data_IF_980367066906
#
_entry.id   IF_980367066906
#
_cell.length_a   1.000
_cell.length_b   1.000
_cell.length_c   1.000
_cell.angle_alpha   90.00
_cell.angle_beta   90.00
_cell.angle_gamma   90.00
#
_symmetry.space_group_name_H-M   'P 1'
#
loop_
_entity.id
_entity.type
_entity.pdbx_description
1 polymer ?
#
# COMPACT_ATOMS: atom_id res chain seq x y z
N UNK A 1 -24.59 -32.48 8.74
CA UNK A 1 -23.79 -32.30 9.87
C UNK A 1 -23.15 -33.63 8.68
N UNK A 2 -21.64 -33.35 8.33
CA UNK A 2 -20.69 -34.02 7.41
C UNK A 2 -19.89 -34.93 9.06
N UNK A 3 -20.30 -36.40 8.52
CA UNK A 3 -19.08 -36.78 9.24
C UNK A 3 -17.23 -36.32 9.00
N UNK A 4 -17.14 -35.82 10.51
CA UNK A 4 -15.49 -36.17 10.53
C UNK A 4 -14.82 -36.66 11.30
N UNK A 5 -15.24 -38.28 11.42
CA UNK A 5 -14.47 -39.05 12.53
C UNK A 5 -14.29 -40.08 11.49
N UNK A 6 -12.53 -40.45 11.84
CA UNK A 6 -11.94 -41.23 10.29
C UNK A 6 -10.91 -39.96 9.59
N UNK A 7 -11.06 -38.64 9.70
CA UNK A 7 -10.12 -37.69 9.25
C UNK A 7 -9.04 -37.45 9.85
N UNK A 8 -8.23 -37.77 9.34
CA UNK A 8 -6.61 -37.12 9.90
C UNK A 8 -6.02 -36.52 9.36
N UNK A 9 -5.10 -35.36 9.85
CA UNK A 9 -4.61 -34.40 9.72
C UNK A 9 -3.40 -34.86 9.88
N UNK A 10 -1.93 -34.53 9.15
CA UNK A 10 -0.57 -34.85 9.96
C UNK A 10 -0.49 -33.35 10.19
N UNK A 11 0.16 -33.29 11.71
CA UNK A 11 0.22 -32.26 12.58
C UNK A 11 2.27 -32.34 12.79
N UNK A 12 2.96 -31.10 12.38
CA UNK A 12 4.18 -30.78 13.14
C UNK A 12 4.15 -29.78 13.83
N UNK A 13 4.39 -30.23 15.51
CA UNK A 13 4.35 -29.56 16.28
C UNK A 13 5.99 -29.25 16.66
N UNK A 14 6.13 -27.85 17.28
CA UNK A 14 7.42 -27.49 17.46
C UNK A 14 7.48 -26.69 18.84
N UNK A 15 7.77 -27.12 19.81
CA UNK A 15 8.08 -26.71 20.93
C UNK A 15 9.38 -25.58 21.19
N UNK A 16 9.25 -24.35 21.24
CA UNK A 16 10.10 -23.37 21.75
C UNK A 16 9.90 -22.69 22.71
N UNK A 17 11.88 -22.44 23.09
CA UNK A 17 11.50 -21.97 24.34
C UNK A 17 11.89 -20.35 24.73
N UNK A 18 10.81 -19.91 25.42
CA UNK A 18 10.63 -18.59 25.50
C UNK A 18 11.21 -17.77 26.10
N UNK A 19 12.73 -18.45 26.73
CA UNK A 19 13.39 -17.75 27.43
C UNK A 19 14.22 -16.40 26.86
N UNK A 20 14.45 -16.42 25.41
CA UNK A 20 15.12 -15.77 24.42
C UNK A 20 13.86 -15.02 23.01
N UNK A 21 13.29 -14.07 23.37
CA UNK A 21 11.96 -14.18 22.64
C UNK A 21 12.59 -12.84 21.07
N UNK A 22 13.64 -12.63 21.09
CA UNK A 22 14.78 -12.24 19.67
C UNK A 22 14.79 -13.48 18.94
N UNK A 23 15.55 -14.87 19.68
CA UNK A 23 16.20 -15.92 19.34
C UNK A 23 15.20 -16.89 18.76
N UNK A 24 13.70 -16.63 19.56
CA UNK A 24 12.29 -17.29 19.64
C UNK A 24 11.49 -16.83 18.45
N UNK A 25 11.64 -15.27 17.93
CA UNK A 25 10.92 -15.30 16.60
C UNK A 25 12.29 -15.45 15.54
N UNK A 26 13.19 -15.71 15.67
CA UNK A 26 13.84 -15.70 14.19
C UNK A 26 13.90 -17.16 13.85
N UNK A 27 13.51 -18.11 15.08
CA UNK A 27 13.16 -19.33 14.68
C UNK A 27 12.23 -19.74 14.57
N UNK A 28 11.00 -19.19 14.90
CA UNK A 28 9.67 -19.36 14.06
C UNK A 28 9.95 -18.82 12.43
N UNK A 29 10.50 -17.49 12.29
CA UNK A 29 10.46 -17.12 10.87
C UNK A 29 11.32 -18.07 9.81
N UNK A 30 12.14 -18.87 10.45
CA UNK A 30 13.22 -19.58 9.94
C UNK A 30 12.20 -21.20 9.76
N UNK A 31 11.92 -22.03 10.52
CA UNK A 31 10.87 -22.43 10.38
C UNK A 31 9.75 -22.33 9.48
N UNK A 32 9.01 -21.11 9.32
CA UNK A 32 7.64 -20.82 8.63
C UNK A 32 8.34 -21.02 6.76
N UNK A 33 9.61 -20.58 7.07
CA UNK A 33 10.55 -20.34 5.62
C UNK A 33 10.75 -21.28 4.90
N UNK A 34 10.77 -22.66 5.68
CA UNK A 34 11.59 -24.12 5.52
C UNK A 34 10.28 -25.23 5.54
N UNK A 35 9.19 -24.97 6.12
CA UNK A 35 8.36 -25.79 6.27
C UNK A 35 7.19 -25.58 5.14
N UNK A 36 7.07 -24.33 4.66
CA UNK A 36 5.99 -24.06 3.66
C UNK A 36 6.65 -24.02 2.11
N UNK A 37 7.57 -24.76 1.48
CA UNK A 37 8.30 -24.94 0.21
C UNK A 37 6.83 -25.22 -0.46
N UNK A 38 5.88 -26.19 -0.39
CA UNK A 38 5.29 -26.40 -1.21
C UNK A 38 3.87 -24.95 -2.00
N UNK A 39 4.15 -24.33 -0.53
CA UNK A 39 3.26 -22.55 -0.93
C UNK A 39 4.30 -21.81 -1.00
N UNK A 40 3.43 -20.61 -2.22
CA UNK A 40 4.76 -19.79 -2.52
C UNK A 40 4.75 -18.53 -1.40
N UNK A 41 4.93 -18.83 -0.55
CA UNK A 41 5.42 -17.81 0.89
C UNK A 41 6.54 -16.87 0.09
N UNK A 42 5.80 -15.69 -0.11
CA UNK A 42 6.51 -14.33 -0.21
C UNK A 42 7.42 -13.94 0.98
N UNK A 43 8.69 -13.02 0.86
CA UNK A 43 9.12 -12.46 1.92
C UNK A 43 7.90 -11.68 2.10
N UNK A 44 7.22 -10.94 1.67
CA UNK A 44 6.15 -9.92 2.23
C UNK A 44 5.13 -10.42 3.20
N UNK A 45 4.97 -12.13 3.16
CA UNK A 45 4.22 -13.12 4.02
C UNK A 45 4.73 -12.73 5.50
N UNK A 46 5.98 -13.05 5.56
CA UNK A 46 6.99 -13.07 6.59
C UNK A 46 7.00 -11.63 7.06
N UNK A 47 6.70 -10.68 6.70
CA UNK A 47 6.90 -9.64 6.88
C UNK A 47 5.56 -9.14 7.37
N UNK A 48 4.74 -9.63 7.26
CA UNK A 48 2.91 -8.91 7.74
C UNK A 48 3.17 -9.56 9.29
N UNK A 49 3.87 -10.36 9.93
CA UNK A 49 4.30 -10.01 11.68
C UNK A 49 4.71 -9.16 11.99
N UNK A 50 5.39 -8.43 11.49
CA UNK A 50 6.36 -6.93 11.82
C UNK A 50 5.25 -6.01 12.50
N UNK A 51 5.89 -5.45 13.83
CA UNK A 51 4.83 -4.61 14.51
C UNK A 51 4.46 -3.27 13.92
N UNK A 52 5.23 -2.64 13.06
CA UNK A 52 4.85 -1.91 12.14
C UNK A 52 3.50 -2.10 11.14
N UNK A 53 3.07 -3.35 11.09
CA UNK A 53 2.00 -3.89 10.33
C UNK A 53 0.92 -4.07 11.18
N UNK A 54 1.25 -4.88 12.33
CA UNK A 54 0.31 -4.78 13.36
C UNK A 54 -0.33 -3.80 13.97
N UNK A 55 0.98 -2.42 14.09
CA UNK A 55 0.36 -1.53 14.49
C UNK A 55 -1.08 -0.13 13.69
N UNK A 56 -0.48 -0.59 12.00
CA UNK A 56 -1.23 0.00 10.78
C UNK A 56 -2.40 -0.63 11.15
N UNK A 57 -2.64 -2.24 11.28
CA UNK A 57 -3.41 -2.88 11.43
C UNK A 57 -4.86 -2.08 12.83
N UNK A 58 -4.02 -1.71 13.58
CA UNK A 58 -4.83 -1.27 14.99
C UNK A 58 -5.37 0.16 14.76
N UNK A 59 -4.85 0.90 14.37
CA UNK A 59 -5.10 2.18 13.35
C UNK A 59 -6.19 2.06 12.73
N UNK A 60 -6.53 0.96 11.53
CA UNK A 60 -7.63 0.87 10.59
C UNK A 60 -8.52 0.33 11.64
N UNK A 61 -8.81 -0.20 12.66
CA UNK A 61 -9.94 -0.98 13.13
C UNK A 61 -10.28 0.32 14.26
N UNK A 62 -9.65 1.30 14.76
CA UNK A 62 -10.09 2.00 15.29
C UNK A 62 -10.17 3.48 15.04
N UNK A 63 -10.01 3.89 13.91
CA UNK A 63 -9.55 5.24 12.98
C UNK A 63 -11.14 5.00 12.61
N UNK A 64 -12.15 6.06 12.58
CA UNK A 64 -13.26 6.00 11.32
C UNK A 64 -12.47 7.62 10.74
N UNK A 65 -12.61 7.46 9.07
CA UNK A 65 -12.50 8.17 8.53
C UNK A 65 -14.11 9.31 8.26
N UNK A 66 -13.45 10.54 8.28
CA UNK A 66 -14.87 11.57 7.82
C UNK A 66 -15.33 11.15 6.85
N UNK A 67 -16.87 11.51 7.08
CA UNK A 67 -17.77 11.07 5.87
C UNK A 67 -17.73 11.60 4.85
N UNK A 68 -17.63 11.53 3.35
CA UNK A 68 -17.55 12.33 1.89
C UNK A 68 -18.69 12.92 1.73
N UNK A 69 -18.04 13.67 1.09
CA UNK A 69 -19.48 14.76 0.71
C UNK A 69 -20.43 14.44 0.26
N UNK A 70 -21.88 14.08 0.95
CA UNK A 70 -23.30 13.66 0.54
C UNK A 70 -23.35 12.09 0.80
N UNK A 71 -22.54 12.16 1.80
CA UNK A 71 -22.21 10.48 3.11
C UNK A 71 -22.86 11.14 4.33
N UNK A 72 -23.99 9.84 4.63
CA UNK A 72 -24.34 10.14 5.75
C UNK A 72 -24.09 9.51 7.22
N UNK A 73 -22.87 8.74 6.65
CA UNK A 73 -21.67 7.79 7.43
C UNK A 73 -20.50 7.98 7.28
N UNK A 74 -19.65 7.93 8.75
CA UNK A 74 -18.13 7.17 8.29
C UNK A 74 -17.77 6.17 8.18
N UNK A 75 -17.00 6.18 8.07
CA UNK A 75 -16.68 4.46 7.06
C UNK A 75 -14.74 4.63 7.47
N UNK A 76 -14.38 2.98 7.80
CA UNK A 76 -12.93 2.88 7.83
C UNK A 76 -12.46 2.23 6.69
N UNK A 77 -10.98 2.89 6.58
CA UNK A 77 -10.12 2.31 5.78
C UNK A 77 -9.72 0.91 6.41
N UNK A 78 -9.78 0.25 5.68
CA UNK A 78 -9.37 -1.31 6.69
C UNK A 78 -8.18 -1.83 5.64
N UNK A 79 -7.19 -1.74 6.54
CA UNK A 79 -5.38 -2.31 6.54
C UNK A 79 -5.71 -3.76 6.42
N UNK A 80 -5.30 -4.40 5.61
CA UNK A 80 -5.23 -5.74 5.38
C UNK A 80 -3.76 -6.26 5.05
N UNK A 81 -2.93 -6.24 6.66
CA UNK A 81 -1.97 -6.65 6.65
C UNK A 81 -1.40 -8.61 6.34
N UNK A 82 -2.34 -9.22 6.18
CA UNK A 82 -2.21 -10.70 5.73
C UNK A 82 -3.19 -10.81 4.73
N UNK A 83 -2.71 -11.57 3.45
CA UNK A 83 -3.90 -11.93 2.18
C UNK A 83 -5.49 -12.31 2.83
N UNK A 84 -6.27 -11.93 2.76
CA UNK A 84 -7.77 -12.21 2.83
C UNK A 84 -8.42 -12.09 4.27
N UNK A 85 -7.46 -10.95 4.76
CA UNK A 85 -8.04 -10.77 6.04
C UNK A 85 -9.50 -10.01 6.00
N UNK A 86 -9.74 -9.40 5.11
CA UNK A 86 -10.73 -8.69 4.49
C UNK A 86 -12.29 -9.24 4.90
N UNK A 87 -11.76 -10.67 3.81
CA UNK A 87 -12.73 -11.56 3.66
C UNK A 87 -13.45 -12.76 5.07
N UNK A 88 -12.03 -12.91 5.49
CA UNK A 88 -11.91 -13.91 7.01
C UNK A 88 -13.02 -12.75 8.16
N UNK A 89 -12.58 -11.77 8.35
CA UNK A 89 -13.45 -10.53 8.84
C UNK A 89 -14.98 -10.96 8.57
N UNK A 90 -15.26 -11.35 7.60
CA UNK A 90 -16.80 -11.57 7.51
C UNK A 90 -17.22 -13.18 7.78
N UNK A 91 -16.19 -14.06 7.80
CA UNK A 91 -16.46 -15.58 7.18
C UNK A 91 -18.16 -15.98 8.70
N UNK A 92 -17.50 -15.41 9.60
CA UNK A 92 -18.48 -16.05 10.62
C UNK A 92 -19.37 -14.78 11.03
N UNK A 93 -20.06 -13.87 10.52
CA UNK A 93 -20.46 -12.93 10.57
C UNK A 93 -21.82 -13.28 10.15
N UNK A 94 -23.19 -13.01 10.45
CA UNK A 94 -24.56 -13.34 10.20
C UNK A 94 -24.81 -12.59 9.15
N UNK A 95 -25.96 -12.18 8.41
CA UNK A 95 -26.37 -11.56 7.54
C UNK A 95 -26.19 -10.30 7.50
N UNK A 96 -26.99 -9.65 8.93
CA UNK A 96 -27.33 -8.66 9.24
C UNK A 96 -26.04 -7.93 9.78
N UNK A 97 -25.06 -8.36 10.41
CA UNK A 97 -23.60 -8.21 11.18
C UNK A 97 -22.62 -7.69 9.88
N UNK A 98 -22.80 -8.91 8.86
CA UNK A 98 -22.23 -8.46 7.40
C UNK A 98 -22.32 -7.56 6.61
N UNK A 99 -23.57 -7.02 6.37
CA UNK A 99 -24.53 -5.75 5.84
C UNK A 99 -23.52 -4.76 6.83
N UNK A 100 -23.62 -4.55 8.08
CA UNK A 100 -22.95 -3.25 9.08
C UNK A 100 -21.95 -3.43 8.85
N UNK A 101 -20.88 -4.62 8.80
CA UNK A 101 -19.62 -4.83 8.67
C UNK A 101 -19.37 -3.54 7.04
N UNK A 102 -19.59 -4.35 6.22
CA UNK A 102 -19.43 -3.57 4.77
C UNK A 102 -19.76 -2.22 4.74
N UNK A 103 -20.97 -1.85 5.53
CA UNK A 103 -21.19 -0.26 5.28
C UNK A 103 -20.09 0.57 6.45
N UNK A 104 -19.62 -0.05 7.07
CA UNK A 104 -18.31 0.23 7.93
C UNK A 104 -16.95 0.49 7.18
N UNK A 105 -16.87 -1.18 6.88
CA UNK A 105 -15.70 -0.87 5.73
C UNK A 105 -15.86 -1.32 4.37
N UNK A 106 -16.58 0.00 3.33
CA UNK A 106 -16.23 -0.34 1.88
C UNK A 106 -15.27 -1.18 1.44
N UNK A 107 -15.73 -1.86 0.23
CA UNK A 107 -14.03 -2.77 -0.30
C UNK A 107 -13.23 -1.79 -1.09
N UNK A 108 -13.91 -0.84 -1.44
CA UNK A 108 -13.28 0.70 -1.96
C UNK A 108 -12.55 0.74 -0.90
N UNK A 109 -12.48 1.05 0.23
CA UNK A 109 -11.69 1.67 1.20
C UNK A 109 -10.33 0.27 1.74
N UNK A 110 -10.53 -1.13 0.79
CA UNK A 110 -9.44 -1.66 1.84
C UNK A 110 -8.04 -1.17 1.19
N UNK A 111 -7.06 -1.15 2.46
CA UNK A 111 -5.57 -0.67 1.80
C UNK A 111 -4.80 -2.17 1.96
N UNK A 112 -4.27 -3.11 1.13
CA UNK A 112 -3.34 -4.08 1.93
C UNK A 112 -1.96 -3.52 2.00
N UNK A 113 -1.07 -4.71 2.37
CA UNK A 113 0.15 -4.09 2.67
C UNK A 113 1.54 -3.89 1.34
N UNK A 114 1.16 -4.52 0.40
CA UNK A 114 1.62 -4.29 -0.91
C UNK A 114 1.08 -3.16 -1.22
N UNK A 115 0.11 -1.91 -1.35
CA UNK A 115 -0.80 -0.92 -1.94
C UNK A 115 0.38 -0.02 -1.12
N UNK A 116 -0.25 -0.17 0.49
CA UNK A 116 0.70 0.89 1.29
C UNK A 116 2.18 1.06 0.65
N UNK A 117 2.83 -0.04 0.47
CA UNK A 117 4.34 -0.11 0.05
C UNK A 117 4.92 0.39 -1.32
N UNK A 118 3.67 0.64 -2.17
CA UNK A 118 3.38 1.09 -3.39
C UNK A 118 3.20 2.77 -3.39
N UNK A 119 2.77 2.90 -2.52
CA UNK A 119 2.06 4.59 -2.32
C UNK A 119 3.27 4.87 -1.75
N UNK A 120 4.01 4.78 -0.66
CA UNK A 120 4.89 5.04 -0.26
C UNK A 120 6.27 5.18 -0.56
N UNK A 121 6.47 4.17 -1.17
CA UNK A 121 7.59 4.41 -2.32
C UNK A 121 7.49 5.47 -3.25
N UNK A 122 6.25 5.25 -3.99
CA UNK A 122 6.51 6.02 -4.82
C UNK A 122 6.72 7.66 -4.03
N UNK A 123 5.68 8.06 -3.12
CA UNK A 123 5.66 9.28 -2.65
C UNK A 123 7.22 9.53 -2.01
N UNK A 124 7.72 8.68 -1.44
CA UNK A 124 9.29 9.08 -1.20
C UNK A 124 10.64 9.03 -2.66
N UNK A 125 9.55 9.38 -3.56
CA UNK A 125 10.58 9.30 -5.00
C UNK A 125 11.46 8.19 -5.77
N UNK A 126 10.61 7.26 -5.48
CA UNK A 126 10.95 5.77 -6.22
C UNK A 126 10.37 5.43 -6.96
N UNK A 127 9.78 5.67 -7.68
CA UNK A 127 9.36 5.14 -9.12
C UNK A 127 9.42 4.29 -9.82
N UNK A 128 10.82 4.37 -9.99
CA UNK A 128 11.40 3.15 -10.74
C UNK A 128 11.66 1.95 -10.18
N UNK A 129 11.84 1.89 -8.29
CA UNK A 129 11.70 0.74 -7.71
C UNK A 129 10.17 0.26 -7.82
N UNK A 130 9.35 0.95 -7.62
CA UNK A 130 7.79 0.53 -7.78
C UNK A 130 7.76 -0.14 -9.12
N UNK A 131 7.95 0.08 -10.38
CA UNK A 131 8.03 -0.02 -11.44
C UNK A 131 8.55 -1.57 -11.60
N UNK A 132 9.82 -1.85 -10.65
CA UNK A 132 10.01 -3.31 -10.96
C UNK A 132 9.36 -4.66 -10.12
N UNK A 133 8.25 -3.98 -9.88
CA UNK A 133 7.16 -5.12 -9.51
C UNK A 133 6.94 -5.38 -8.25
N UNK A 134 5.95 -5.86 -7.94
CA UNK A 134 5.21 -5.60 -6.29
C UNK A 134 6.48 -6.63 -5.30
N UNK A 135 6.74 -7.44 -5.83
CA UNK A 135 8.45 -7.89 -4.65
C UNK A 135 9.03 -7.00 -4.42
N UNK A 136 9.81 -6.55 -5.36
CA UNK A 136 11.21 -5.82 -5.30
C UNK A 136 10.35 -4.48 -4.27
N UNK A 137 9.42 -3.62 -5.00
CA UNK A 137 8.93 -2.55 -4.33
C UNK A 137 8.63 -2.92 -3.02
N UNK A 138 7.95 -4.00 -2.28
CA UNK A 138 7.49 -4.80 -1.17
C UNK A 138 8.83 -4.95 -0.09
N UNK A 139 10.30 -5.36 -0.74
CA UNK A 139 11.36 -5.76 -0.27
C UNK A 139 12.00 -4.43 0.16
N UNK A 140 12.18 -3.39 -0.55
CA UNK A 140 12.80 -1.59 -0.40
C UNK A 140 11.65 -1.24 0.52
N UNK A 141 10.12 -1.22 0.68
CA UNK A 141 9.40 -1.11 1.95
C UNK A 141 9.91 -1.25 3.32
N UNK A 142 10.12 -2.51 2.89
CA UNK A 142 10.22 -3.57 4.41
C UNK A 142 11.41 -3.20 5.04
N UNK A 143 12.72 -3.26 4.27
CA UNK A 143 13.97 -2.17 4.64
C UNK A 143 14.09 -1.28 5.38
N UNK A 144 13.08 0.08 4.62
CA UNK A 144 13.04 1.24 4.65
C UNK A 144 11.93 1.36 6.32
N UNK A 145 10.94 0.69 6.51
CA UNK A 145 10.27 0.41 7.31
C UNK A 145 11.07 0.09 8.39
N UNK A 146 11.87 -1.08 8.62
CA UNK A 146 12.88 -1.64 9.94
C UNK A 146 13.06 -0.77 10.23
N UNK A 147 14.35 0.07 9.64
CA UNK A 147 15.28 1.12 9.53
C UNK A 147 14.84 2.15 10.62
N UNK A 148 13.07 2.50 10.14
CA UNK A 148 12.78 3.66 10.19
C UNK A 148 12.35 3.02 11.93
N UNK A 149 11.27 1.91 12.47
CA UNK A 149 11.36 1.53 13.08
C UNK A 149 12.36 1.33 14.59
N UNK A 150 13.08 0.96 14.19
CA UNK A 150 14.73 0.66 14.68
C UNK A 150 15.10 1.69 15.51
N UNK A 151 15.17 2.99 14.45
CA UNK A 151 15.66 3.97 15.19
C UNK A 151 14.37 4.94 15.77
N UNK A 152 12.88 5.30 15.32
CA UNK A 152 12.06 5.88 16.21
C UNK A 152 10.83 5.18 15.66
N UNK A 153 10.01 4.24 16.60
CA UNK A 153 8.56 3.50 16.39
C UNK A 153 7.12 4.34 16.42
N UNK A 154 7.61 5.55 16.92
CA UNK A 154 6.68 6.32 17.95
C UNK A 154 6.03 7.07 16.43
N UNK A 155 7.06 7.37 15.46
CA UNK A 155 6.64 8.06 14.51
C UNK A 155 5.17 7.59 13.85
N UNK A 156 5.73 6.18 14.07
CA UNK A 156 4.35 5.54 13.40
C UNK A 156 3.15 5.45 13.68
N UNK A 157 2.72 6.45 13.95
CA UNK A 157 1.34 7.04 15.01
C UNK A 157 -0.31 7.25 14.24
N UNK A 158 -1.23 7.61 14.97
CA UNK A 158 -2.33 8.09 14.01
C UNK A 158 -2.56 9.40 12.47
N UNK A 159 -1.29 9.69 13.21
CA UNK A 159 -1.43 10.88 11.82
C UNK A 159 -0.61 10.14 11.20
N UNK A 160 0.68 8.94 11.07
CA UNK A 160 0.80 8.95 9.95
C UNK A 160 0.50 7.91 9.43
N UNK A 161 -0.68 7.54 9.99
CA UNK A 161 -1.68 6.66 9.30
C UNK A 161 -2.89 7.03 8.66
N UNK A 162 -2.93 8.54 9.12
CA UNK A 162 -4.37 9.21 8.04
C UNK A 162 -3.25 9.87 6.76
N UNK A 163 -2.28 10.05 7.17
CA UNK A 163 -1.15 10.69 5.78
C UNK A 163 -1.24 9.36 4.69
N UNK A 164 -1.03 8.29 4.72
CA UNK A 164 -0.88 6.83 4.09
C UNK A 164 -1.95 6.80 3.53
N UNK A 165 -3.37 6.78 4.39
CA UNK A 165 -4.89 7.06 3.77
C UNK A 165 -5.03 8.09 2.43
N UNK A 166 -4.07 9.00 3.04
CA UNK A 166 -4.58 10.03 2.28
C UNK A 166 -3.58 10.20 0.66
N UNK A 167 -2.66 9.58 1.14
CA UNK A 167 -1.75 9.23 -0.33
C UNK A 167 -2.41 7.91 -0.87
N UNK A 168 -3.30 7.00 -0.75
CA UNK A 168 -3.88 6.42 -1.39
C UNK A 168 -5.21 6.63 -1.74
N UNK A 169 -5.56 7.82 -1.21
CA UNK A 169 -6.73 8.70 -2.03
C UNK A 169 -5.93 9.25 -3.38
N UNK A 170 -5.19 9.98 -3.28
CA UNK A 170 -3.94 10.74 -4.23
C UNK A 170 -4.43 9.75 -5.25
N UNK A 171 -3.35 8.24 -4.48
CA UNK A 171 -3.17 7.47 -5.51
C UNK A 171 -4.29 7.09 -6.75
N UNK A 172 -5.17 6.68 -5.80
CA UNK A 172 -6.13 6.55 -6.74
C UNK A 172 -7.19 7.07 -7.65
N UNK A 173 -7.18 8.02 -6.66
CA UNK A 173 -7.83 9.40 -7.44
C UNK A 173 -7.07 9.87 -9.26
N UNK A 174 -5.88 9.94 -9.11
CA UNK A 174 -4.92 10.08 -10.19
C UNK A 174 -5.37 8.31 -11.24
N UNK A 175 -4.90 7.14 -10.97
CA UNK A 175 -5.39 5.93 -11.46
C UNK A 175 -6.61 5.82 -11.77
N UNK A 176 -7.90 6.76 -11.44
CA UNK A 176 -8.70 6.72 -11.86
C UNK A 176 -9.41 7.76 -13.38
N UNK A 177 -8.14 9.05 -13.01
CA UNK A 177 -7.98 10.00 -13.63
C UNK A 177 -7.18 10.06 -15.33
N UNK A 178 -6.60 9.55 -15.40
CA UNK A 178 -5.51 8.98 -16.51
C UNK A 178 -6.25 8.34 -17.49
N UNK A 179 -7.44 7.18 -17.67
CA UNK A 179 -8.21 6.94 -18.67
C UNK A 179 -9.09 7.90 -19.10
N UNK A 180 -8.95 9.24 -18.69
CA UNK A 180 -10.40 10.28 -18.96
C UNK A 180 -9.48 11.07 -19.91
N UNK A 181 -8.32 10.86 -20.33
CA UNK A 181 -7.27 12.05 -20.82
C UNK A 181 -7.30 12.03 -22.10
N UNK A 182 -7.30 12.93 -23.10
CA UNK A 182 -7.69 12.71 -24.24
C UNK A 182 -5.60 12.50 -25.15
N UNK A 183 -4.88 12.71 -24.65
CA UNK A 183 -3.46 12.50 -24.58
C UNK A 183 -3.16 11.07 -24.28
N UNK A 184 -4.54 9.95 -23.26
CA UNK A 184 -3.84 8.72 -23.22
C UNK A 184 -4.08 7.52 -24.03
N UNK A 185 -3.18 6.99 -25.02
CA UNK A 185 -3.20 6.11 -25.65
C UNK A 185 -3.28 4.75 -25.08
N UNK A 186 -3.94 4.16 -24.27
CA UNK A 186 -3.69 2.93 -23.28
C UNK A 186 -2.81 2.27 -23.12
N UNK A 187 -1.94 2.32 -22.31
CA UNK A 187 -0.93 2.07 -21.57
C UNK A 187 0.01 2.93 -20.81
N UNK A 188 0.50 1.71 -19.75
CA UNK A 188 1.52 2.27 -18.84
C UNK A 188 0.86 3.30 -17.88
N UNK A 189 -0.19 3.27 -17.99
CA UNK A 189 -1.09 3.58 -16.50
C UNK A 189 -0.39 3.91 -15.40
N UNK A 190 0.63 2.79 -14.80
CA UNK A 190 0.67 2.57 -13.74
C UNK A 190 1.97 3.08 -13.41
N UNK A 191 2.50 3.20 -14.49
CA UNK A 191 3.96 4.05 -14.51
C UNK A 191 3.45 5.67 -14.49
N UNK A 192 2.73 5.59 -15.18
CA UNK A 192 2.30 7.53 -15.45
C UNK A 192 1.86 7.48 -14.19
N UNK A 193 1.11 7.07 -12.98
CA UNK A 193 0.21 7.34 -11.44
C UNK A 193 1.62 7.57 -11.16
N UNK A 194 2.65 6.18 -10.95
CA UNK A 194 3.74 6.26 -10.42
C UNK A 194 4.69 7.19 -10.14
N UNK A 195 5.42 7.63 -11.45
CA UNK A 195 6.13 9.19 -11.74
C UNK A 195 5.51 9.90 -11.68
N UNK A 196 4.46 10.09 -12.06
CA UNK A 196 3.51 11.90 -11.34
C UNK A 196 3.50 11.61 -9.90
N UNK A 197 3.01 11.15 -9.36
CA UNK A 197 3.37 11.74 -7.95
C UNK A 197 4.42 11.66 -7.52
N UNK A 198 5.23 10.84 -7.60
CA UNK A 198 6.78 11.41 -7.55
C UNK A 198 7.40 12.52 -7.81
N UNK A 199 6.86 13.09 -8.87
CA UNK A 199 7.07 14.08 -9.10
C UNK A 199 6.33 15.43 -8.47
N UNK A 200 5.62 14.85 -8.52
CA UNK A 200 4.70 16.12 -7.75
C UNK A 200 4.93 16.20 -6.42
N UNK A 201 5.57 14.99 -5.59
CA UNK A 201 6.52 15.19 -4.30
C UNK A 201 7.32 16.14 -4.93
N UNK A 202 8.43 15.93 -5.55
CA UNK A 202 9.45 16.27 -5.98
C UNK A 202 9.79 17.53 -5.78
N UNK A 203 9.06 18.18 -7.33
CA UNK A 203 8.45 19.36 -7.02
C UNK A 203 8.14 20.34 -6.10
N UNK A 204 7.10 19.80 -5.27
CA UNK A 204 6.86 20.86 -3.69
C UNK A 204 7.86 20.98 -3.06
N UNK A 205 9.04 19.75 -2.36
CA UNK A 205 9.87 19.91 -1.65
C UNK A 205 11.26 20.85 -2.45
N UNK A 206 11.10 20.73 -4.09
CA UNK A 206 12.43 21.35 -4.50
C UNK A 206 12.15 23.03 -4.71
N UNK A 207 10.91 22.96 -5.36
CA UNK A 207 10.17 24.47 -5.36
C UNK A 207 9.99 25.23 -4.10
N UNK A 208 8.88 24.53 -3.49
CA UNK A 208 8.35 25.48 -2.32
C UNK A 208 8.70 24.40 -1.24
N UNK A 209 10.31 24.76 -0.80
CA UNK A 209 10.82 24.50 1.05
C UNK A 209 10.26 24.63 1.86
N UNK A 210 9.13 25.49 2.27
CA UNK A 210 8.41 25.17 3.35
C UNK A 210 7.05 25.03 2.92
N UNK A 211 6.42 24.10 1.43
CA UNK A 211 5.28 23.95 1.72
C UNK A 211 5.49 22.22 1.51
N UNK A 212 4.46 21.31 2.37
CA UNK A 212 3.99 20.15 1.90
C UNK A 212 2.94 20.47 1.68
N UNK A 213 2.34 19.14 1.05
CA UNK A 213 1.18 19.06 0.41
C UNK A 213 0.40 18.74 1.69
N UNK A 214 -0.96 18.96 1.83
CA UNK A 214 -1.69 19.27 3.01
C UNK A 214 -2.55 17.95 2.43
N UNK A 215 -1.60 16.77 3.18
CA UNK A 215 -2.51 15.50 3.19
C UNK A 215 -3.36 15.39 4.39
N UNK A 216 -3.27 16.01 5.63
CA UNK A 216 -4.41 16.08 6.41
C UNK A 216 -6.36 16.98 5.34
N UNK A 217 -5.79 17.53 4.86
CA UNK A 217 -7.11 18.12 4.24
C UNK A 217 -7.76 16.91 3.31
N UNK A 218 -6.92 16.35 2.53
CA UNK A 218 -6.92 15.26 1.76
C UNK A 218 -7.48 14.24 2.64
N UNK A 219 -6.99 13.64 3.59
CA UNK A 219 -7.59 12.83 4.72
C UNK A 219 -9.26 13.42 5.31
N UNK A 220 -9.11 14.59 5.75
CA UNK A 220 -10.53 15.53 6.18
C UNK A 220 -12.06 15.14 5.28
N UNK A 221 -11.44 15.49 3.78
CA UNK A 221 -12.27 15.71 2.56
C UNK A 221 -12.69 14.19 2.53
N UNK A 222 -11.96 13.43 2.62
CA UNK A 222 -11.80 12.01 1.75
C UNK A 222 -11.95 12.08 0.43
N UNK A 223 -10.80 13.11 -0.83
CA UNK A 223 -11.11 13.33 -1.59
C UNK A 223 -9.77 14.29 -1.90
N UNK A 224 -9.56 14.54 -3.13
CA UNK A 224 -8.61 14.97 -3.71
C UNK A 224 -9.21 16.52 -3.88
N UNK A 225 -8.25 17.78 -3.53
CA UNK A 225 -8.68 19.25 -4.01
C UNK A 225 -8.30 19.70 -6.08
N UNK A 226 -9.39 19.74 -6.45
CA UNK A 226 -9.30 20.64 -7.47
C UNK A 226 -8.10 20.77 -8.15
N UNK A 227 -7.39 21.73 -7.48
CA UNK A 227 -6.18 22.56 -7.62
C UNK A 227 -5.10 21.24 -7.79
N UNK A 228 -4.94 20.46 -6.89
CA UNK A 228 -4.21 19.39 -7.06
C UNK A 228 -4.22 18.54 -8.11
N UNK A 229 -5.44 18.10 -8.65
CA UNK A 229 -6.24 17.28 -9.51
C UNK A 229 -5.83 17.81 -11.02
N UNK A 230 -5.98 19.22 -11.28
CA UNK A 230 -5.72 19.82 -11.96
C UNK A 230 -3.87 19.92 -12.52
N UNK A 231 -3.00 20.18 -11.34
CA UNK A 231 -1.82 19.99 -11.38
C UNK A 231 -1.06 18.27 -11.97
N UNK A 232 -1.73 17.35 -11.26
CA UNK A 232 -1.72 16.13 -11.44
C UNK A 232 -2.05 15.67 -13.03
N UNK A 233 -3.15 16.22 -13.72
CA UNK A 233 -3.39 16.01 -15.19
C UNK A 233 -2.08 16.75 -15.81
N UNK A 234 -1.62 17.93 -16.04
CA UNK A 234 -0.49 18.50 -16.28
C UNK A 234 0.93 17.43 -15.89
N UNK A 235 1.16 17.14 -14.87
CA UNK A 235 2.07 16.20 -14.81
C UNK A 235 2.33 15.03 -15.08
N UNK A 236 1.22 14.60 -15.21
CA UNK A 236 0.48 12.82 -16.01
C UNK A 236 1.32 13.17 -17.60
N UNK A 237 0.19 14.16 -17.88
CA UNK A 237 0.51 14.10 -19.60
C UNK A 237 2.08 14.57 -19.36
N UNK A 238 3.04 15.30 -19.12
CA UNK A 238 4.21 15.64 -19.34
C UNK A 238 4.77 13.94 -19.01
N UNK A 239 4.75 13.40 -18.04
CA UNK A 239 5.34 12.11 -17.69
C UNK A 239 5.32 11.04 -18.68
N UNK A 240 3.76 11.09 -19.67
CA UNK A 240 3.53 9.92 -20.16
C UNK A 240 4.55 10.27 -21.38
N UNK A 241 4.57 11.80 -21.43
CA UNK A 241 5.48 12.25 -23.03
C UNK A 241 7.08 12.09 -22.88
N UNK A 242 7.51 12.17 -21.65
CA UNK A 242 8.51 11.69 -21.44
C UNK A 242 9.10 10.41 -21.07
N UNK A 243 8.27 9.52 -20.39
CA UNK A 243 8.53 7.68 -20.51
C UNK A 243 8.09 7.63 -21.72
N UNK A 244 7.61 7.66 -22.84
CA UNK A 244 7.18 7.50 -24.24
C UNK A 244 8.27 8.01 -25.54
N UNK A 245 8.90 9.07 -24.53
CA UNK A 245 10.13 9.37 -25.57
C UNK A 245 10.71 8.66 -26.82
N UNK A 246 10.43 8.72 -28.33
CA UNK A 246 11.10 7.61 -29.03
C UNK A 246 12.66 7.84 -28.72
N UNK A 247 13.77 9.08 -28.53
CA UNK A 247 14.84 8.82 -28.16
C UNK A 247 15.36 8.29 -26.91
N UNK A 248 14.16 7.60 -26.16
CA UNK A 248 14.99 7.36 -24.76
C UNK A 248 15.82 5.77 -24.82
N UNK A 249 16.47 5.90 -23.99
CA UNK A 249 17.95 4.58 -23.74
C UNK A 249 17.39 3.04 -24.51
N UNK A 250 15.88 3.10 -23.81
CA UNK A 250 15.24 1.37 -24.28
C UNK A 250 14.02 1.41 -24.62
N UNK A 251 13.98 0.52 -25.86
CA UNK A 251 13.06 0.47 -26.79
C UNK A 251 11.48 0.18 -26.07
N UNK A 252 11.33 -0.83 -25.05
CA UNK A 252 10.36 -1.04 -23.83
C UNK A 252 10.15 0.13 -22.63
N UNK A 253 9.32 0.77 -22.74
CA UNK A 253 9.07 1.89 -22.14
C UNK A 253 8.51 1.54 -20.53
N UNK A 254 8.18 0.20 -20.24
CA UNK A 254 7.81 -0.53 -19.00
C UNK A 254 9.40 -0.87 -18.36
N UNK A 255 10.67 -1.13 -19.20
CA UNK A 255 12.08 -1.39 -18.93
C UNK A 255 12.62 -0.65 -18.84
N UNK A 256 12.23 0.95 -19.33
CA UNK A 256 13.14 2.45 -19.58
C UNK A 256 12.51 2.29 -17.81
N UNK A 257 11.10 2.16 -17.35
CA UNK A 257 10.61 2.63 -16.31
C UNK A 257 10.98 1.99 -14.88
N UNK A 258 11.73 1.00 -14.99
CA UNK A 258 12.68 0.43 -13.97
C UNK A 258 14.38 0.55 -14.22
N UNK A 259 14.57 1.41 -14.61
CA UNK A 259 15.69 2.00 -14.16
C UNK A 259 15.95 3.01 -13.57
N UNK A 260 17.19 3.38 -13.04
CA UNK A 260 17.16 5.37 -11.91
C UNK A 260 16.95 5.95 -13.08
N UNK A 261 17.95 5.73 -14.53
CA UNK A 261 18.36 6.86 -15.45
C UNK A 261 16.53 7.65 -15.97
N UNK A 262 15.92 6.66 -15.68
CA UNK A 262 14.43 7.15 -15.80
C UNK A 262 13.68 8.17 -15.12
N UNK A 263 14.14 7.86 -13.93
CA UNK A 263 13.33 8.94 -12.97
C UNK A 263 14.32 10.29 -12.69
N UNK A 264 16.40 10.18 -12.77
CA UNK A 264 16.67 11.30 -12.99
C UNK A 264 16.65 11.81 -14.62
#
# INVERSE_FOLDING_TARGET
KADLEGIYVQMKLTEIDESDMDRSTELVRNISRSSNSQNKVTDADFFSTHPFHIRMEQHSRRIFAPAESGAQYETKWFYERAKGQFLQAQMRLTPAKKRQFLLQNPKSKVITKTDLAKVRNTWSEMPHIVSKGAQTNFMKFAELIDEAWTANDSQFNERYFTESVALVILFKHLEALIPRQEWYEQGYRANIVTYSLALLHQLIRKQFKNMELDLQSIWQRQSVPEIVTKALEQIAEQVFYRITDPNRPTINVTQWCKREGCWN
#
